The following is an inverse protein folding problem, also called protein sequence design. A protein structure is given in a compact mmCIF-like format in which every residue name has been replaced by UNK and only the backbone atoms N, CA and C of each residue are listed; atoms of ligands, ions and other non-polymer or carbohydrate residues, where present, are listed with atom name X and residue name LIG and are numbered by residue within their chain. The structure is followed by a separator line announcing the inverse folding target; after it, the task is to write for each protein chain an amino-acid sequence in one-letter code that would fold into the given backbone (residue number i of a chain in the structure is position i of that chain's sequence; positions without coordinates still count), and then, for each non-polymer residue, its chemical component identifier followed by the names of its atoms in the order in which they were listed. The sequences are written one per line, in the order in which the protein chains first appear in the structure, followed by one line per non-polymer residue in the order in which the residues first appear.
data_IF_857198236708
#
_entry.id   IF_857198236708
#
_cell.length_a   1.000
_cell.length_b   1.000
_cell.length_c   1.000
_cell.angle_alpha   90.00
_cell.angle_beta   90.00
_cell.angle_gamma   90.00
#
_symmetry.space_group_name_H-M   'P 1'
#
loop_
_entity.id
_entity.type
_entity.pdbx_description
1 polymer ?
#
# COMPACT_ATOMS: atom_id res chain seq x y z
N UNK A 1 8.59 23.44 -31.51
CA UNK A 1 8.78 22.29 -30.68
C UNK A 1 9.74 22.17 -29.38
N UNK A 2 10.41 22.99 -29.31
CA UNK A 2 11.20 23.41 -28.23
C UNK A 2 10.68 23.37 -26.85
N UNK A 3 9.63 23.50 -26.41
CA UNK A 3 9.09 23.43 -24.94
C UNK A 3 9.30 22.52 -24.58
N UNK A 4 9.74 21.18 -24.98
CA UNK A 4 9.88 19.45 -24.35
C UNK A 4 10.59 19.06 -23.42
N UNK A 5 11.54 19.54 -23.79
CA UNK A 5 13.26 19.99 -23.71
C UNK A 5 13.86 20.98 -23.02
N UNK A 6 14.50 20.84 -21.57
CA UNK A 6 15.03 22.20 -21.35
C UNK A 6 16.60 22.21 -21.56
N UNK A 7 17.86 23.37 -21.60
CA UNK A 7 18.52 22.88 -21.68
C UNK A 7 19.43 23.04 -20.21
N UNK A 8 20.46 21.87 -19.98
CA UNK A 8 20.52 21.42 -18.74
C UNK A 8 21.19 22.44 -18.07
N UNK A 9 21.46 22.72 -17.03
CA UNK A 9 21.90 24.21 -16.41
C UNK A 9 21.26 25.46 -16.61
N UNK A 10 19.90 25.65 -17.21
CA UNK A 10 19.65 26.70 -17.39
C UNK A 10 18.65 27.20 -16.60
N UNK A 11 17.98 28.40 -15.68
CA UNK A 11 17.37 29.04 -15.33
C UNK A 11 16.73 27.99 -14.88
N UNK A 12 15.41 27.75 -16.11
CA UNK A 12 14.55 26.71 -16.48
C UNK A 12 14.74 25.88 -15.32
N UNK A 13 16.19 24.77 -16.10
CA UNK A 13 16.33 23.99 -15.58
C UNK A 13 16.33 23.60 -13.91
N UNK A 14 17.19 24.51 -13.83
CA UNK A 14 16.85 24.46 -12.16
C UNK A 14 15.66 24.40 -11.24
N UNK A 15 15.01 25.25 -11.90
CA UNK A 15 13.46 25.60 -11.02
C UNK A 15 12.71 24.44 -11.36
N UNK A 16 12.26 23.57 -12.32
CA UNK A 16 11.92 22.62 -12.67
C UNK A 16 12.55 21.79 -11.98
N UNK A 17 14.11 21.31 -11.40
CA UNK A 17 14.70 20.87 -10.57
C UNK A 17 14.28 20.98 -9.30
N UNK A 18 14.26 22.08 -8.79
CA UNK A 18 14.11 22.76 -7.40
C UNK A 18 12.76 22.33 -7.02
N UNK A 19 11.25 22.22 -7.86
CA UNK A 19 10.23 21.67 -8.09
C UNK A 19 10.03 19.73 -7.75
N UNK A 20 10.92 19.40 -8.57
CA UNK A 20 10.71 18.28 -8.55
C UNK A 20 11.66 17.56 -7.03
N UNK A 21 12.57 18.13 -6.59
CA UNK A 21 13.23 17.84 -5.58
C UNK A 21 12.06 18.43 -4.33
N UNK A 22 11.42 18.79 -4.58
CA UNK A 22 10.56 19.40 -3.31
C UNK A 22 9.51 18.43 -3.58
N UNK A 23 8.86 18.15 -4.56
CA UNK A 23 7.49 17.13 -4.47
C UNK A 23 7.95 16.09 -4.47
N UNK A 24 8.69 15.07 -4.73
CA UNK A 24 9.53 13.86 -4.38
C UNK A 24 9.86 13.52 -2.84
N UNK A 25 10.39 15.25 -2.50
CA UNK A 25 11.03 15.29 -0.76
C UNK A 25 9.88 15.26 -0.56
N UNK A 26 8.71 15.90 -0.64
CA UNK A 26 7.04 15.57 -0.20
C UNK A 26 6.47 14.36 -0.28
N UNK A 27 6.67 13.67 -1.14
CA UNK A 27 6.11 12.42 -1.42
C UNK A 27 6.77 11.50 -0.42
N UNK A 28 8.04 11.21 -0.20
CA UNK A 28 8.94 10.13 0.36
C UNK A 28 8.85 10.38 1.72
N UNK A 29 8.72 12.15 1.96
CA UNK A 29 9.02 12.54 3.91
C UNK A 29 7.42 12.05 4.39
N UNK A 30 6.36 12.39 3.39
CA UNK A 30 5.04 12.29 4.03
C UNK A 30 4.95 10.72 4.06
N UNK A 31 5.26 9.55 3.13
CA UNK A 31 5.48 8.43 3.76
C UNK A 31 6.27 8.11 4.67
N UNK A 32 7.51 8.60 4.91
CA UNK A 32 7.95 8.20 6.24
C UNK A 32 7.09 8.83 7.54
N UNK A 33 6.35 9.76 7.30
CA UNK A 33 5.63 10.48 8.57
C UNK A 33 4.54 9.03 8.56
N UNK A 34 3.64 9.03 7.77
CA UNK A 34 2.67 8.28 7.74
C UNK A 34 3.25 6.79 8.54
N UNK A 35 5.02 6.11 8.02
CA UNK A 35 4.95 4.70 8.04
C UNK A 35 6.63 4.47 8.60
N UNK A 36 6.72 5.17 9.36
CA UNK A 36 8.28 5.18 9.31
C UNK A 36 9.23 3.76 9.61
N UNK A 37 8.39 3.06 9.75
CA UNK A 37 8.94 1.21 10.27
C UNK A 37 8.82 0.70 8.84
N UNK A 38 8.90 1.20 8.19
CA UNK A 38 8.19 0.14 6.90
C UNK A 38 7.30 -1.13 7.17
N UNK A 39 6.84 -1.06 8.20
CA UNK A 39 6.48 -2.70 9.16
C UNK A 39 4.79 -2.91 8.12
N UNK A 40 4.12 -1.40 7.31
CA UNK A 40 2.72 -1.84 6.90
C UNK A 40 3.07 -1.59 5.30
N UNK A 41 4.57 -1.56 4.53
CA UNK A 41 4.60 -2.32 3.78
C UNK A 41 4.84 -3.51 3.26
N UNK A 42 3.78 -4.15 2.02
CA UNK A 42 3.67 -5.48 1.75
C UNK A 42 4.64 -5.93 0.56
N UNK A 43 5.74 -4.87 0.13
CA UNK A 43 7.33 -4.56 -0.58
C UNK A 43 7.92 -5.56 -0.53
N UNK A 44 8.75 -6.41 -0.44
CA UNK A 44 10.12 -7.15 0.05
C UNK A 44 10.92 -5.87 0.10
N UNK A 45 11.07 -5.53 -1.64
CA UNK A 45 11.92 -4.56 -2.15
C UNK A 45 11.95 -3.48 -1.24
N UNK A 46 10.76 -2.61 -0.69
CA UNK A 46 11.04 -1.24 -0.64
C UNK A 46 11.52 -1.62 0.98
N UNK A 47 11.74 -2.72 1.64
CA UNK A 47 11.88 -3.35 2.75
C UNK A 47 14.01 -3.42 2.52
N UNK A 48 13.98 -3.96 1.80
CA UNK A 48 15.27 -4.44 1.66
C UNK A 48 16.33 -3.21 1.37
N UNK A 49 15.42 -2.21 0.35
CA UNK A 49 16.03 -1.29 -0.02
C UNK A 49 16.25 0.14 0.66
N UNK A 50 15.37 0.15 1.85
CA UNK A 50 15.38 1.03 3.07
C UNK A 50 15.34 2.35 2.60
N UNK A 51 15.43 3.43 3.96
CA UNK A 51 15.16 4.77 3.54
C UNK A 51 16.36 5.38 2.54
N UNK A 52 17.55 5.24 3.19
CA UNK A 52 18.81 5.49 2.37
C UNK A 52 18.86 5.10 1.22
N UNK A 53 18.66 3.92 0.25
CA UNK A 53 18.58 3.59 -1.34
C UNK A 53 17.14 4.45 -1.76
N UNK A 54 16.18 4.55 -1.04
CA UNK A 54 15.37 5.03 -1.78
C UNK A 54 15.36 6.85 -1.85
N UNK A 55 15.76 7.82 -1.31
CA UNK A 55 16.52 8.74 -1.34
C UNK A 55 17.46 9.35 -2.22
N UNK A 56 18.39 8.17 -2.61
CA UNK A 56 19.06 8.44 -3.23
C UNK A 56 18.33 8.39 -5.22
N UNK A 57 17.87 7.09 -5.15
CA UNK A 57 17.13 6.74 -6.24
C UNK A 57 16.40 7.55 -6.72
N UNK A 58 15.45 8.48 -5.75
CA UNK A 58 14.40 10.26 -5.59
C UNK A 58 15.33 10.88 -6.38
N UNK A 59 16.14 11.26 -6.16
CA UNK A 59 17.23 11.96 -6.77
C UNK A 59 17.80 12.00 -7.66
N UNK A 60 18.01 10.70 -7.71
CA UNK A 60 18.73 10.59 -9.24
C UNK A 60 17.62 10.57 -10.43
N UNK A 61 16.43 10.33 -10.07
CA UNK A 61 15.17 10.13 -11.12
C UNK A 61 14.87 11.96 -10.84
N UNK A 62 15.00 12.49 -9.93
CA UNK A 62 14.66 13.90 -9.92
C UNK A 62 15.34 14.80 -11.02
N UNK A 63 16.90 14.30 -11.00
CA UNK A 63 17.76 14.90 -11.42
C UNK A 63 18.14 14.41 -13.54
N UNK A 64 17.48 13.32 -13.26
CA UNK A 64 17.55 12.96 -14.86
C UNK A 64 16.13 13.40 -15.27
N UNK A 65 15.00 13.22 -14.66
CA UNK A 65 13.44 13.90 -15.55
C UNK A 65 13.38 14.74 -15.28
N UNK A 66 14.47 15.95 -14.86
CA UNK A 66 14.33 17.73 -14.69
C UNK A 66 14.90 18.05 -16.04
N UNK A 67 15.14 17.17 -17.36
CA UNK A 67 15.76 17.83 -18.48
C UNK A 67 14.23 17.70 -19.64
N UNK A 68 13.26 16.95 -19.10
CA UNK A 68 12.08 16.72 -19.78
C UNK A 68 10.96 17.01 -18.87
N UNK A 69 10.32 18.04 -19.58
CA UNK A 69 9.39 19.28 -19.03
C UNK A 69 8.25 18.39 -18.69
N UNK A 70 7.41 17.34 -19.48
CA UNK A 70 6.27 16.69 -19.66
C UNK A 70 6.64 15.92 -18.48
N UNK A 71 7.32 14.97 -18.39
CA UNK A 71 7.07 13.78 -17.30
C UNK A 71 7.72 14.68 -16.08
N UNK A 72 8.99 15.90 -16.04
CA UNK A 72 9.33 16.25 -15.00
C UNK A 72 7.52 16.67 -14.11
N UNK A 73 6.76 17.88 -14.99
CA UNK A 73 5.24 17.87 -14.64
C UNK A 73 4.71 17.38 -14.08
N UNK A 74 4.65 15.66 -14.87
CA UNK A 74 3.99 14.43 -14.42
C UNK A 74 3.67 13.93 -13.42
N UNK A 75 5.40 13.81 -12.79
CA UNK A 75 5.83 13.57 -11.48
C UNK A 75 5.77 14.05 -10.75
N UNK A 76 5.57 15.72 -10.82
CA UNK A 76 5.81 16.89 -10.22
C UNK A 76 4.32 16.84 -9.31
N UNK A 77 3.01 16.73 -10.13
CA UNK A 77 2.19 16.81 -9.60
C UNK A 77 1.55 15.77 -9.16
N UNK A 78 1.56 14.51 -9.76
CA UNK A 78 1.39 12.80 -8.92
C UNK A 78 2.07 12.47 -7.70
N UNK A 79 3.47 13.25 -7.67
CA UNK A 79 4.32 12.94 -6.13
C UNK A 79 3.56 13.81 -5.15
N UNK A 80 2.96 15.69 -5.31
CA UNK A 80 2.18 16.13 -4.91
C UNK A 80 0.84 15.55 -4.14
N UNK A 81 0.15 15.20 -5.12
CA UNK A 81 -0.95 14.33 -4.92
C UNK A 81 -0.66 13.06 -3.95
N UNK A 82 -0.31 12.21 -4.06
CA UNK A 82 0.26 11.38 -3.23
C UNK A 82 0.85 11.73 -2.30
N UNK A 83 1.24 12.87 -1.96
CA UNK A 83 2.05 13.14 -0.46
C UNK A 83 0.74 14.01 0.75
N UNK A 84 -0.31 14.88 -0.35
CA UNK A 84 -1.19 15.16 0.18
C UNK A 84 -1.94 14.12 0.99
N UNK A 85 -2.26 13.20 -0.02
CA UNK A 85 -2.82 11.88 0.73
C UNK A 85 -2.36 11.57 2.03
N UNK A 86 -1.07 10.91 2.02
CA UNK A 86 -0.38 10.18 2.93
C UNK A 86 -0.25 11.55 4.03
N UNK A 87 -0.03 12.92 3.98
CA UNK A 87 -0.20 13.72 5.28
C UNK A 87 -1.79 13.44 5.74
N UNK A 88 -3.01 13.25 5.38
CA UNK A 88 -4.15 13.11 5.57
C UNK A 88 -4.19 11.86 6.53
N UNK A 89 -3.70 10.85 6.09
CA UNK A 89 -3.80 9.59 6.75
C UNK A 89 -2.34 9.87 7.90
N UNK A 90 -1.20 10.37 7.98
CA UNK A 90 -0.06 10.65 8.69
C UNK A 90 0.11 10.50 9.70
N UNK A 91 -0.94 11.76 10.50
CA UNK A 91 -1.55 12.22 11.78
C UNK A 91 -2.45 10.99 12.70
N UNK A 92 -2.87 10.21 12.02
CA UNK A 92 -4.11 9.15 12.13
C UNK A 92 -2.87 8.03 12.45
N UNK A 93 -2.02 7.65 11.70
CA UNK A 93 -1.14 6.57 11.76
C UNK A 93 -0.58 6.94 12.75
N UNK A 94 0.33 7.89 13.66
CA UNK A 94 1.13 8.59 13.83
C UNK A 94 0.89 8.52 15.36
N UNK A 95 -0.53 8.68 15.96
CA UNK A 95 -1.33 8.51 17.01
C UNK A 95 -1.26 7.65 17.68
N UNK A 96 -1.36 6.72 16.88
CA UNK A 96 -2.37 5.35 17.09
C UNK A 96 -0.99 4.54 17.41
N UNK A 97 0.13 4.64 16.54
CA UNK A 97 1.02 4.11 16.04
C UNK A 97 0.61 2.79 15.29
N UNK A 98 2.15 2.09 14.32
CA UNK A 98 1.97 1.57 13.16
C UNK A 98 0.61 0.28 13.40
N UNK A 99 0.62 -0.26 14.07
CA UNK A 99 0.52 -1.95 14.31
C UNK A 99 -0.92 -1.34 14.49
N UNK A 100 -1.50 -0.46 15.42
CA UNK A 100 -2.96 -0.77 16.18
C UNK A 100 -3.74 0.37 14.64
N UNK A 101 -2.55 1.43 13.75
CA UNK A 101 -3.52 1.55 13.07
C UNK A 101 -4.08 0.36 11.94
N UNK A 102 -3.23 -0.42 11.72
CA UNK A 102 -3.02 -1.75 10.90
C UNK A 102 -4.23 -2.46 10.97
N UNK A 103 -4.76 -2.66 12.24
CA UNK A 103 -5.77 -3.51 13.06
C UNK A 103 -6.94 -2.70 12.91
N UNK A 104 -6.80 -1.43 13.41
CA UNK A 104 -8.16 -0.28 13.01
C UNK A 104 -8.44 -0.69 11.89
N UNK A 105 -7.39 -0.20 10.53
CA UNK A 105 -8.00 -0.81 9.30
C UNK A 105 -8.66 -1.74 8.89
N UNK A 106 -7.83 -2.89 9.05
CA UNK A 106 -8.22 -4.17 8.87
C UNK A 106 -9.92 -4.39 9.50
N UNK A 107 -10.18 -3.61 10.91
CA UNK A 107 -11.33 -4.10 11.70
C UNK A 107 -12.24 -3.07 10.36
N UNK A 108 -12.16 -1.81 10.19
CA UNK A 108 -12.96 -0.84 9.48
C UNK A 108 -13.67 -2.12 8.03
N UNK A 109 -12.07 -1.85 7.03
CA UNK A 109 -12.47 -2.83 6.06
C UNK A 109 -13.39 -3.46 5.71
N UNK A 110 -13.51 -4.88 6.93
CA UNK A 110 -14.05 -5.81 6.91
C UNK A 110 -15.52 -5.84 7.60
N UNK A 111 -15.86 -4.45 8.18
CA UNK A 111 -17.09 -4.07 8.54
C UNK A 111 -17.68 -3.37 7.82
N UNK A 112 -17.41 -2.05 6.98
CA UNK A 112 -18.06 -1.68 5.72
C UNK A 112 -18.25 -2.86 4.79
N UNK A 113 -20.13 -2.75 4.02
CA UNK A 113 -19.71 -3.30 2.57
C UNK A 113 -18.83 -2.82 2.09
N UNK A 114 -18.42 -3.95 1.05
CA UNK A 114 -17.28 -3.41 0.18
C UNK A 114 -17.87 -2.36 -1.09
N UNK A 115 -18.91 -2.82 -1.09
CA UNK A 115 -19.68 -1.92 -2.68
C UNK A 115 -19.68 -0.05 -1.80
N UNK A 116 -19.81 0.00 -0.95
CA UNK A 116 -19.70 1.54 -0.58
C UNK A 116 -18.48 2.12 -0.45
N UNK A 117 -17.43 0.82 0.04
CA UNK A 117 -15.87 1.10 0.29
C UNK A 117 -15.26 1.82 -1.42
N UNK A 118 -16.11 0.74 -2.31
CA UNK A 118 -15.38 0.95 -3.87
C UNK A 118 -16.05 2.32 -4.41
N UNK A 119 -16.99 2.49 -4.29
CA UNK A 119 -17.77 3.17 -4.60
C UNK A 119 -17.08 4.89 -4.12
N UNK A 120 -17.00 5.13 -3.23
CA UNK A 120 -16.65 6.11 -2.78
C UNK A 120 -14.92 6.15 -3.05
N UNK A 121 -14.45 5.15 -3.28
CA UNK A 121 -12.98 4.95 -4.05
C UNK A 121 -12.91 5.52 -5.59
N UNK A 122 -14.08 5.17 -6.00
CA UNK A 122 -13.84 5.20 -7.49
C UNK A 122 -14.54 6.58 -7.75
N UNK A 123 -16.00 7.12 -7.03
CA UNK A 123 -16.11 8.21 -7.18
C UNK A 123 -15.39 9.65 -6.91
N UNK A 124 -13.70 9.95 -6.09
CA UNK A 124 -12.92 10.10 -5.74
C UNK A 124 -12.15 10.30 -6.67
N UNK A 125 -11.96 8.86 -7.18
CA UNK A 125 -10.94 8.91 -8.63
C UNK A 125 -11.55 9.29 -9.55
N UNK A 126 -12.67 9.31 -10.01
CA UNK A 126 -13.34 9.77 -11.03
C UNK A 126 -13.45 11.38 -11.20
N UNK A 127 -13.18 11.97 -9.81
CA UNK A 127 -13.31 13.35 -9.82
C UNK A 127 -11.31 14.05 -10.82
N UNK A 128 -10.73 13.02 -9.95
CA UNK A 128 -9.24 13.58 -10.69
C UNK A 128 -9.33 13.25 -11.72
N UNK A 129 -10.30 12.08 -12.61
CA UNK A 129 -9.39 11.97 -13.44
C UNK A 129 -10.46 12.80 -14.18
N UNK A 130 -11.63 12.99 -14.31
CA UNK A 130 -12.31 14.42 -14.85
C UNK A 130 -11.37 15.43 -14.57
N UNK A 131 -10.41 16.03 -14.01
CA UNK A 131 -10.62 17.42 -13.81
C UNK A 131 -8.97 16.99 -14.58
N UNK A 132 -7.93 15.84 -14.25
CA UNK A 132 -7.23 15.39 -15.55
C UNK A 132 -6.97 15.54 -16.82
N UNK A 133 -8.47 14.89 -17.26
CA UNK A 133 -9.14 14.89 -18.64
C UNK A 133 -9.19 16.01 -19.55
N UNK A 134 -9.60 17.02 -18.52
CA UNK A 134 -10.10 18.55 -18.59
C UNK A 134 -8.94 19.13 -19.08
N UNK A 135 -7.96 19.11 -17.90
CA UNK A 135 -6.67 20.15 -18.98
C UNK A 135 -5.86 19.39 -19.87
N UNK A 136 -5.81 18.07 -20.15
CA UNK A 136 -4.99 17.48 -21.47
C UNK A 136 -6.00 18.08 -22.48
N UNK A 137 -7.38 17.76 -22.03
CA UNK A 137 -8.21 18.06 -23.15
C UNK A 137 -8.09 19.78 -24.10
N UNK A 138 -8.03 20.61 -22.88
CA UNK A 138 -7.82 22.06 -22.63
C UNK A 138 -6.79 22.78 -22.79
N UNK A 139 -5.52 21.86 -22.44
CA UNK A 139 -4.28 22.28 -22.17
C UNK A 139 -3.12 22.08 -23.53
N UNK A 140 -3.94 21.79 -24.55
CA UNK A 140 -2.86 21.40 -25.70
C UNK A 140 -2.26 22.06 -25.93
N UNK A 141 -2.32 23.98 -26.18
CA UNK A 141 -1.30 24.71 -26.05
C UNK A 141 -0.34 25.22 -25.17
N UNK A 142 -0.25 24.26 -24.23
CA UNK A 142 0.97 24.00 -23.22
C UNK A 142 1.33 22.73 -22.58
N UNK A 143 2.74 22.59 -22.57
CA UNK A 143 2.82 21.20 -22.21
C UNK A 143 3.24 20.92 -20.38
N UNK A 144 3.34 22.51 -19.47
CA UNK A 144 3.05 22.29 -18.55
C UNK A 144 1.40 21.79 -18.18
N UNK A 145 0.10 22.75 -18.47
CA UNK A 145 -1.00 22.05 -18.51
C UNK A 145 -1.20 20.31 -18.73
N UNK A 146 -1.07 20.01 -20.17
CA UNK A 146 -0.58 18.45 -20.22
C UNK A 146 0.36 17.74 -19.38
N UNK A 147 1.22 18.12 -19.31
CA UNK A 147 2.06 17.49 -17.75
C UNK A 147 0.84 17.26 -16.18
N UNK A 148 0.55 18.53 -16.22
CA UNK A 148 -0.24 18.13 -15.01
C UNK A 148 -1.25 17.79 -15.25
N UNK A 149 -2.13 17.38 -16.19
CA UNK A 149 -3.47 16.80 -16.82
C UNK A 149 -3.08 14.96 -16.75
N UNK A 150 -1.89 14.86 -17.26
CA UNK A 150 -0.77 13.47 -17.51
C UNK A 150 -1.34 13.01 -15.57
N UNK A 151 -0.46 13.80 -14.82
CA UNK A 151 -0.01 13.90 -13.22
C UNK A 151 -1.63 13.38 -12.24
N UNK A 152 -2.61 14.18 -13.01
CA UNK A 152 -3.63 13.68 -12.75
C UNK A 152 -4.33 12.57 -12.85
N UNK A 153 -4.70 12.15 -13.86
CA UNK A 153 -4.91 10.60 -14.97
C UNK A 153 -4.48 9.90 -14.07
N UNK A 154 -3.01 9.67 -13.95
CA UNK A 154 -1.61 8.79 -13.73
C UNK A 154 -2.36 8.71 -12.14
N UNK A 155 -2.54 9.67 -11.19
CA UNK A 155 -2.99 9.44 -9.67
C UNK A 155 -4.29 8.94 -9.71
N UNK A 156 -5.12 9.27 -10.73
CA UNK A 156 -6.48 8.59 -10.25
C UNK A 156 -6.97 6.89 -10.93
N UNK A 157 -5.67 6.93 -11.96
CA UNK A 157 -5.46 5.28 -11.98
C UNK A 157 -5.06 4.52 -11.45
N UNK A 158 -3.75 4.84 -10.58
CA UNK A 158 -2.59 4.31 -9.37
C UNK A 158 -2.66 4.14 -8.51
N UNK A 159 -3.77 5.39 -7.71
CA UNK A 159 -3.83 4.96 -6.46
C UNK A 159 -5.22 4.26 -5.86
N UNK A 160 -6.51 3.92 -6.74
CA UNK A 160 -7.73 2.93 -6.54
C UNK A 160 -6.91 1.61 -6.80
N UNK A 161 -6.00 1.45 -7.62
CA UNK A 161 -5.46 0.34 -7.99
C UNK A 161 -4.54 -0.01 -6.82
N UNK A 162 -3.61 0.57 -6.44
CA UNK A 162 -2.95 0.28 -5.09
C UNK A 162 -3.83 -0.13 -3.91
N UNK A 163 -4.76 1.00 -3.82
CA UNK A 163 -5.95 1.16 -2.79
C UNK A 163 -6.51 -0.98 -2.38
N UNK A 164 -6.82 -1.32 -3.41
CA UNK A 164 -7.55 -2.18 -4.11
C UNK A 164 -6.85 -3.12 -3.74
N UNK A 165 -5.51 -3.13 -4.32
CA UNK A 165 -4.22 -4.45 -4.04
C UNK A 165 -4.25 -4.55 -2.27
N UNK A 166 -3.81 -3.68 -1.92
CA UNK A 166 -4.11 -3.22 -0.70
C UNK A 166 -5.17 -4.16 0.32
N UNK A 167 -6.32 -3.89 -0.04
CA UNK A 167 -8.40 -4.09 0.58
C UNK A 167 -7.96 -5.42 0.22
N UNK A 168 -7.29 -6.34 -0.63
CA UNK A 168 -7.42 -7.73 -1.36
C UNK A 168 -6.47 -8.50 -0.03
N UNK A 169 -5.05 -8.13 -0.30
CA UNK A 169 -4.50 -8.23 0.84
C UNK A 169 -4.90 -8.48 2.18
N UNK A 170 -5.89 -7.17 2.90
CA UNK A 170 -6.14 -7.53 3.55
C UNK A 170 -7.29 -8.88 4.33
N UNK A 171 -8.13 -8.55 3.06
CA UNK A 171 -9.51 -9.71 2.88
C UNK A 171 -8.41 -11.48 3.11
N UNK A 172 -7.32 -11.56 2.10
CA UNK A 172 -7.42 -12.67 2.12
C UNK A 172 -6.00 -13.36 3.17
N UNK A 173 -6.21 -12.28 4.42
CA UNK A 173 -5.32 -12.68 5.58
C UNK A 173 -6.63 -13.26 6.34
N UNK A 174 -7.54 -12.94 6.21
CA UNK A 174 -8.69 -14.00 6.71
C UNK A 174 -9.28 -15.25 6.41
N UNK A 175 -8.52 -15.51 5.46
CA UNK A 175 -8.41 -17.19 5.14
C UNK A 175 -7.08 -18.05 5.69
N UNK A 176 -6.34 -17.58 6.22
CA UNK A 176 -5.92 -18.37 7.24
C UNK A 176 -6.51 -19.01 8.63
N UNK A 177 -7.14 -20.13 8.36
CA UNK A 177 -7.91 -20.42 10.04
C UNK A 177 -6.98 -20.90 10.40
N UNK A 178 -6.50 -20.36 11.85
CA UNK A 178 -5.63 -21.45 12.98
C UNK A 178 -5.68 -22.77 12.71
N UNK A 179 -5.03 -23.21 11.47
CA UNK A 179 -5.02 -24.29 11.51
C UNK A 179 -4.14 -24.73 12.63
N UNK A 180 -3.67 -24.63 13.95
CA UNK A 180 -2.86 -24.95 14.78
C UNK A 180 -2.88 -24.28 16.33
N UNK A 181 -4.58 -24.08 16.81
CA UNK A 181 -4.20 -23.77 18.06
C UNK A 181 -5.42 -24.40 18.41
N UNK A 182 -6.16 -25.57 18.02
CA UNK A 182 -7.00 -26.51 18.35
C UNK A 182 -5.91 -28.29 18.62
N UNK A 183 -4.96 -28.17 18.05
CA UNK A 183 -3.75 -29.20 18.45
C UNK A 183 -3.06 -29.08 19.59
N UNK A 184 -3.22 -27.99 20.21
CA UNK A 184 -2.25 -27.56 21.44
C UNK A 184 -3.09 -27.78 22.75
N UNK A 185 -4.10 -27.01 22.49
CA UNK A 185 -5.16 -27.37 23.55
C UNK A 185 -5.21 -28.49 24.30
N UNK A 186 -5.94 -29.32 23.06
CA UNK A 186 -6.06 -30.50 23.34
C UNK A 186 -5.10 -32.06 24.39
N UNK A 187 -3.90 -31.31 23.85
CA UNK A 187 -2.24 -32.19 24.76
C UNK A 187 -2.48 -31.59 26.01
N UNK A 188 -2.47 -30.17 26.10
CA UNK A 188 -2.66 -29.71 27.67
C UNK A 188 -3.90 -29.98 28.76
N UNK A 189 -4.91 -30.03 28.06
CA UNK A 189 -6.42 -30.14 28.95
C UNK A 189 -6.49 -31.72 29.75
N UNK A 190 -5.64 -32.80 29.25
CA UNK A 190 -5.30 -34.31 30.08
C UNK A 190 -3.76 -35.01 30.48
N UNK A 191 -3.73 -34.09 31.52
CA UNK A 191 -2.45 -34.61 31.98
C UNK A 191 -2.34 -36.11 32.33
N UNK A 192 -3.30 -36.76 32.22
CA UNK A 192 -3.46 -38.30 32.86
C UNK A 192 -4.01 -39.16 31.24
N UNK A 193 -3.68 -38.50 30.39
CA UNK A 193 -3.94 -39.71 28.99
C UNK A 193 -2.67 -40.09 28.65
N UNK A 194 -2.42 -41.61 29.46
CA UNK A 194 -1.36 -42.15 29.00
C UNK A 194 -1.26 -42.53 27.82
N UNK A 195 -0.39 -42.34 26.53
CA UNK A 195 -0.37 -43.29 25.72
C UNK A 195 -0.43 -44.18 25.55
N UNK A 196 -1.70 -45.00 24.79
CA UNK A 196 -2.30 -46.33 24.58
C UNK A 196 -1.43 -46.99 23.79
N UNK A 197 0.27 -47.45 24.16
CA UNK A 197 1.21 -48.39 22.96
C UNK A 197 0.28 -49.36 23.19
N UNK A 198 -0.59 -49.41 21.82
CA UNK A 198 -1.13 -50.85 21.23
C UNK A 198 -0.02 -51.61 21.09
N UNK A 199 0.24 -52.96 21.92
CA UNK A 199 0.56 -54.07 21.54
C UNK A 199 -0.27 -55.44 20.24
N UNK A 200 -0.29 -55.42 19.63
CA UNK A 200 -0.91 -56.21 18.47
C UNK A 200 -1.07 -57.64 19.15
N UNK A 201 -2.19 -58.44 19.49
CA UNK A 201 -1.54 -60.05 19.94
C UNK A 201 -1.83 -60.45 21.89
N UNK A 202 -3.03 -60.26 21.83
CA UNK A 202 -3.60 -61.39 22.75
C UNK A 202 -5.14 -61.14 23.22
N UNK A 203 -5.01 -62.39 22.17
CA UNK A 203 -6.89 -62.61 22.30
C UNK A 203 -6.70 -63.49 23.76
N UNK A 204 -7.83 -63.15 24.43
CA UNK A 204 -8.15 -64.09 25.56
C UNK A 204 -10.04 -64.47 25.45
N UNK A 205 -10.19 -65.80 26.04
CA UNK A 205 -11.88 -65.55 25.58
C UNK A 205 -12.82 -65.71 26.37
N UNK A 206 -13.67 -65.20 26.29
CA UNK A 206 -15.35 -65.22 26.95
C UNK A 206 -15.45 -65.89 28.37
N UNK A 207 -16.43 -65.07 29.14
CA UNK A 207 -17.55 -66.11 29.89
C UNK A 207 -18.82 -64.64 29.89
N UNK A 208 -19.87 -65.36 29.43
CA UNK A 208 -21.06 -64.89 30.20
C UNK A 208 -21.49 -66.29 31.21
N UNK A 209 -22.10 -65.94 32.36
CA UNK A 209 -23.28 -65.48 32.54
C UNK A 209 -24.28 -64.56 33.46
N UNK A 210 -25.08 -64.85 33.22
CA UNK A 210 -26.71 -64.54 34.22
C UNK A 210 -26.85 -63.66 35.45
N UNK A 211 -27.75 -62.80 35.17
CA UNK A 211 -29.07 -62.52 35.61
C UNK A 211 -29.18 -63.00 37.40
N UNK A 212 -29.90 -62.24 37.93
CA UNK A 212 -30.60 -62.08 39.10
C UNK A 212 -30.74 -60.35 39.74
#
# INVERSE_FOLDING_TARGET
MSDLYLQFGSAEYFMVLLLLVIARGADFFSTWVATPGLKLEANPLARRLGWRWGLWLNLLIAVGVAVWVLPAVTLITTSLLVAARNFQAAWLSRSMGEHAYREWLATRVRRVPLGLFFFCLGAQSLVYLALGAALVVFGQGSVVLLGMGVGFVAYAVVVPLFTWLGVRGILRQRQRPELNFSSDVDVLADPNRIPRTGRPGQSDPGFSPTVG
#
